data_IF_305525853576
#
_entry.id   IF_305525853576
#
_cell.length_a   1.000
_cell.length_b   1.000
_cell.length_c   1.000
_cell.angle_alpha   90.00
_cell.angle_beta   90.00
_cell.angle_gamma   90.00
#
_symmetry.space_group_name_H-M   'P 1'
#
loop_
_entity.id
_entity.type
_entity.pdbx_description
1 polymer ?
#
# COMPACT_ATOMS: atom_id res chain seq x y z
N UNK A 1 -27.16 -8.40 11.09
CA UNK A 1 -27.63 -7.65 11.89
C UNK A 1 -26.48 -7.85 13.18
N UNK A 2 -26.36 -7.27 14.19
CA UNK A 2 -25.53 -7.00 15.65
C UNK A 2 -26.31 -7.12 16.89
N UNK A 3 -26.58 -8.18 17.84
CA UNK A 3 -27.00 -7.99 18.51
C UNK A 3 -26.00 -7.40 19.70
N UNK A 4 -26.52 -5.87 20.66
CA UNK A 4 -25.48 -5.19 21.24
C UNK A 4 -26.37 -5.46 22.46
N UNK A 5 -25.87 -5.12 23.72
CA UNK A 5 -25.79 -4.71 24.91
C UNK A 5 -25.42 -3.66 25.57
N UNK A 6 -26.19 -3.05 26.81
CA UNK A 6 -25.64 -1.53 27.22
C UNK A 6 -26.32 -1.82 28.34
N UNK A 7 -24.89 -1.93 29.38
CA UNK A 7 -25.26 -1.85 30.74
C UNK A 7 -24.54 -0.87 31.42
N UNK A 8 -25.44 -0.24 32.17
CA UNK A 8 -24.90 1.32 32.92
C UNK A 8 -25.15 1.25 34.52
N UNK A 9 -24.65 1.45 35.33
CA UNK A 9 -24.47 0.79 36.50
C UNK A 9 -23.84 2.80 37.32
N UNK A 10 -24.15 3.08 38.60
CA UNK A 10 -23.67 3.62 39.39
C UNK A 10 -22.40 3.34 39.94
N UNK A 11 -21.49 3.93 40.40
CA UNK A 11 -20.44 4.01 40.85
C UNK A 11 -20.57 4.27 42.40
N UNK A 12 -21.45 4.30 42.89
CA UNK A 12 -22.25 4.00 44.27
C UNK A 12 -23.09 2.95 44.49
N UNK A 13 -23.20 2.01 43.41
CA UNK A 13 -23.67 0.50 43.18
C UNK A 13 -24.89 0.95 42.84
N UNK A 14 -25.60 -0.34 42.43
CA UNK A 14 -27.18 -0.12 41.56
C UNK A 14 -27.06 0.36 40.01
N UNK A 15 -28.08 -0.27 39.55
CA UNK A 15 -28.26 -0.10 37.73
C UNK A 15 -28.91 0.98 37.52
N UNK A 16 -28.64 1.86 36.52
CA UNK A 16 -29.08 3.01 36.41
C UNK A 16 -30.98 2.58 35.47
N UNK A 17 -31.80 2.47 36.47
CA UNK A 17 -33.16 2.04 35.96
C UNK A 17 -33.90 2.94 35.51
N UNK A 18 -34.52 2.44 34.25
CA UNK A 18 -35.38 3.43 33.13
C UNK A 18 -34.56 4.71 32.77
N UNK A 19 -33.49 4.42 32.46
CA UNK A 19 -32.69 5.34 31.91
C UNK A 19 -32.56 5.51 30.23
N UNK A 20 -33.40 6.40 29.69
CA UNK A 20 -33.43 6.81 28.12
C UNK A 20 -31.84 7.09 27.58
N UNK A 21 -31.58 5.85 26.92
CA UNK A 21 -30.05 5.94 25.96
C UNK A 21 -30.12 6.31 24.49
N UNK A 22 -29.53 6.94 23.78
CA UNK A 22 -29.88 6.68 22.40
C UNK A 22 -28.60 6.31 21.90
N UNK A 23 -28.36 5.06 21.20
CA UNK A 23 -27.47 4.56 20.50
C UNK A 23 -27.38 4.66 19.16
N UNK A 24 -26.13 4.55 18.43
CA UNK A 24 -25.36 5.16 17.17
C UNK A 24 -24.84 3.93 16.90
N UNK A 25 -24.41 3.97 15.52
CA UNK A 25 -23.19 2.73 14.74
C UNK A 25 -23.00 3.39 13.95
N UNK A 26 -21.33 3.03 13.21
CA UNK A 26 -20.93 3.34 12.60
C UNK A 26 -19.78 2.22 12.10
N UNK A 27 -19.78 2.04 10.71
CA UNK A 27 -19.41 0.85 10.56
C UNK A 27 -18.71 1.07 9.18
N UNK A 28 -16.89 1.21 9.39
CA UNK A 28 -16.03 1.38 8.43
C UNK A 28 -14.46 0.29 8.08
N UNK A 29 -14.17 0.15 7.15
CA UNK A 29 -13.38 -1.08 6.92
C UNK A 29 -11.67 -0.72 7.64
N UNK A 30 -11.78 -1.92 8.29
CA UNK A 30 -10.17 -1.92 9.32
C UNK A 30 -9.16 -2.46 8.59
N UNK A 31 -8.00 -1.71 8.78
CA UNK A 31 -7.03 -2.14 8.35
C UNK A 31 -6.15 -2.93 9.14
N UNK A 32 -5.47 -4.22 8.04
CA UNK A 32 -4.56 -4.98 9.46
C UNK A 32 -3.39 -4.83 9.08
N UNK A 33 -2.60 -5.29 10.20
CA UNK A 33 -1.40 -5.23 10.37
C UNK A 33 -0.74 -6.24 11.19
N UNK A 34 0.13 -7.30 10.77
CA UNK A 34 0.54 -8.28 11.71
C UNK A 34 2.30 -8.11 11.47
N UNK A 35 2.69 -7.94 12.20
CA UNK A 35 4.41 -7.71 12.59
C UNK A 35 5.23 -8.99 12.03
N UNK A 36 4.75 -9.89 12.13
CA UNK A 36 6.01 -10.94 11.60
C UNK A 36 5.45 -11.42 10.11
N UNK A 37 4.68 -10.47 9.30
CA UNK A 37 3.77 -10.48 8.17
C UNK A 37 4.02 -9.24 7.33
N UNK A 38 4.66 -8.08 7.80
CA UNK A 38 4.58 -6.75 7.31
C UNK A 38 4.90 -6.89 5.83
N UNK A 39 5.77 -7.68 5.15
CA UNK A 39 5.90 -7.82 3.65
C UNK A 39 4.95 -8.76 2.95
N UNK A 40 3.59 -8.76 3.24
CA UNK A 40 2.18 -8.96 3.17
C UNK A 40 1.31 -8.02 3.18
N UNK A 41 0.90 -7.51 1.90
CA UNK A 41 -0.35 -6.90 1.67
C UNK A 41 -2.01 -7.28 2.42
N UNK A 42 -2.51 -7.04 3.20
CA UNK A 42 -4.35 -7.31 3.33
C UNK A 42 -5.11 -6.25 3.02
N UNK A 43 -4.57 -5.23 2.43
CA UNK A 43 -5.37 -4.13 2.02
C UNK A 43 -6.81 -4.84 0.83
N UNK A 44 -7.90 -4.19 1.10
CA UNK A 44 -9.02 -4.51 0.56
C UNK A 44 -8.49 -4.67 -1.09
N UNK A 45 -9.43 -5.25 -2.36
CA UNK A 45 -9.36 -4.93 -3.59
C UNK A 45 -9.68 -3.46 -3.74
N UNK A 46 -9.16 -3.18 -5.27
CA UNK A 46 -10.04 -1.81 -5.67
C UNK A 46 -11.47 -1.90 -6.08
N UNK A 47 -12.47 -1.43 -6.08
CA UNK A 47 -13.84 -1.21 -6.90
C UNK A 47 -13.45 -1.30 -8.03
N UNK A 48 -14.42 -1.89 -8.76
CA UNK A 48 -14.90 -2.04 -9.81
C UNK A 48 -15.38 -0.36 -10.53
N UNK A 49 -15.00 0.19 -10.79
CA UNK A 49 -15.11 1.14 -10.95
C UNK A 49 -15.39 1.04 -12.55
N UNK A 50 -16.56 1.64 -13.83
CA UNK A 50 -16.99 2.03 -14.84
C UNK A 50 -17.19 3.28 -14.84
N UNK A 51 -15.62 3.53 -15.68
CA UNK A 51 -15.57 5.25 -16.29
C UNK A 51 -16.05 6.48 -15.43
N UNK A 52 -15.05 6.85 -14.74
CA UNK A 52 -14.85 8.30 -14.65
C UNK A 52 -13.49 8.51 -14.24
N UNK A 53 -12.22 9.20 -15.01
CA UNK A 53 -11.28 9.80 -13.92
C UNK A 53 -11.54 10.43 -12.98
N UNK A 54 -10.93 10.08 -12.08
CA UNK A 54 -10.72 10.43 -10.58
C UNK A 54 -9.09 11.08 -10.14
N UNK A 55 -8.92 11.89 -9.94
CA UNK A 55 -7.51 12.07 -9.60
C UNK A 55 -7.41 11.32 -8.34
N UNK A 56 -5.78 11.21 -7.72
CA UNK A 56 -5.11 10.27 -7.51
C UNK A 56 -4.62 11.38 -5.74
N UNK A 57 -5.90 11.35 -4.59
CA UNK A 57 -5.68 11.93 -3.85
C UNK A 57 -5.96 10.10 -3.32
N UNK A 58 -4.73 9.27 -2.91
CA UNK A 58 -4.43 8.67 -2.22
C UNK A 58 -4.85 8.49 -0.27
N UNK A 59 -4.93 9.34 -0.40
CA UNK A 59 -4.86 9.82 1.01
C UNK A 59 -6.39 10.13 1.87
N UNK A 60 -7.18 10.43 0.66
CA UNK A 60 -9.15 10.27 1.62
C UNK A 60 -9.39 9.12 1.12
N UNK A 61 -8.92 8.05 1.04
CA UNK A 61 -9.61 6.54 1.02
C UNK A 61 -10.01 5.76 2.28
N UNK A 62 -9.27 6.23 3.34
CA UNK A 62 -9.73 5.77 4.65
C UNK A 62 -10.84 6.20 5.29
N UNK A 63 -11.46 7.49 4.50
CA UNK A 63 -13.05 8.01 5.01
C UNK A 63 -14.40 8.12 4.56
N UNK A 64 -13.67 7.47 3.03
CA UNK A 64 -14.81 7.64 2.14
C UNK A 64 -15.75 6.74 2.10
N UNK A 65 -14.92 5.32 3.46
CA UNK A 65 -16.21 3.91 3.42
C UNK A 65 -16.86 3.69 4.28
N UNK A 66 -16.73 5.18 5.63
CA UNK A 66 -17.48 4.69 6.69
C UNK A 66 -19.26 4.90 6.12
N UNK A 67 -19.64 3.83 6.97
CA UNK A 67 -21.11 4.28 6.93
C UNK A 67 -22.27 3.81 8.06
N UNK A 68 -22.91 5.14 8.36
CA UNK A 68 -23.72 5.27 9.70
C UNK A 68 -25.06 4.12 9.72
N UNK A 69 -24.83 2.93 10.30
CA UNK A 69 -25.73 1.96 10.43
C UNK A 69 -26.95 1.88 11.27
N UNK A 70 -26.57 2.82 12.22
CA UNK A 70 -27.76 3.15 13.27
C UNK A 70 -27.18 4.66 14.01
N UNK A 71 -28.48 5.51 13.73
CA UNK A 71 -28.39 6.78 14.18
C UNK A 71 -29.45 7.03 15.47
N UNK A 72 -28.61 6.86 16.53
CA UNK A 72 -29.96 7.85 17.65
C UNK A 72 -31.09 6.56 17.85
N UNK A 73 -30.87 5.28 17.38
CA UNK A 73 -31.89 4.42 18.21
C UNK A 73 -32.08 4.39 19.60
N UNK A 74 -33.21 4.85 19.80
CA UNK A 74 -34.01 4.94 21.10
C UNK A 74 -33.75 3.50 22.35
N UNK A 75 -33.29 3.58 22.98
CA UNK A 75 -33.27 2.90 24.27
C UNK A 75 -33.67 2.67 25.59
N UNK A 76 -34.33 2.27 26.49
CA UNK A 76 -34.22 2.16 27.69
C UNK A 76 -33.98 1.12 28.42
N UNK A 77 -33.15 1.50 29.46
CA UNK A 77 -32.62 0.46 30.06
C UNK A 77 -34.11 -0.22 31.22
N UNK A 78 -33.64 -1.46 31.66
CA UNK A 78 -34.31 -1.87 33.00
C UNK A 78 -34.24 -1.39 34.31
N UNK A 79 -34.37 -2.54 35.12
CA UNK A 79 -34.92 -1.87 36.95
C UNK A 79 -33.11 -2.14 37.00
N UNK A 80 -32.19 -3.05 36.46
CA UNK A 80 -30.72 -3.78 36.91
C UNK A 80 -30.00 -2.17 36.02
N UNK A 81 -30.58 -1.43 35.14
CA UNK A 81 -29.19 -0.58 34.11
C UNK A 81 -29.07 -1.37 32.80
N UNK A 82 -29.65 -2.51 32.58
CA UNK A 82 -29.44 -2.88 31.29
C UNK A 82 -30.60 -2.47 29.86
N UNK A 83 -29.98 -3.32 28.72
CA UNK A 83 -30.80 -3.01 27.85
C UNK A 83 -30.11 -3.62 26.76
N UNK A 84 -31.06 -4.39 25.72
CA UNK A 84 -31.01 -4.73 24.49
C UNK A 84 -31.24 -4.39 23.39
N UNK A 85 -30.45 -4.43 21.97
CA UNK A 85 -30.99 -3.43 20.59
C UNK A 85 -30.43 -4.35 19.85
N UNK A 86 -30.56 -4.44 18.30
CA UNK A 86 -30.14 -4.93 17.43
C UNK A 86 -29.59 -3.64 16.64
N UNK A 87 -28.72 -3.86 15.72
CA UNK A 87 -28.23 -2.92 15.16
C UNK A 87 -28.09 -3.70 13.38
N UNK A 88 -29.07 -3.33 13.15
CA UNK A 88 -29.66 -3.75 11.48
C UNK A 88 -28.74 -3.27 10.39
N UNK A 89 -29.03 -4.03 8.87
CA UNK A 89 -27.92 -3.05 8.18
C UNK A 89 -26.84 -2.90 8.12
N UNK A 90 -25.78 -4.18 9.03
CA UNK A 90 -24.69 -3.84 9.08
C UNK A 90 -23.80 -4.99 7.56
N UNK A 91 -23.38 -3.93 6.51
CA UNK A 91 -23.28 -4.37 5.75
C UNK A 91 -22.09 -5.81 5.25
N UNK A 92 -22.68 -6.55 4.14
CA UNK A 92 -21.62 -7.68 4.28
C UNK A 92 -20.41 -7.11 3.16
N UNK A 93 -19.27 -7.46 3.60
CA UNK A 93 -18.07 -7.49 3.22
C UNK A 93 -17.03 -8.22 3.16
N UNK A 94 -15.89 -8.70 2.37
CA UNK A 94 -15.15 -10.08 2.37
C UNK A 94 -13.67 -9.26 2.87
N UNK A 95 -14.01 -8.18 3.38
CA UNK A 95 -12.96 -7.80 4.52
C UNK A 95 -13.30 -7.00 6.07
N UNK A 96 -11.95 -7.08 6.73
CA UNK A 96 -12.38 -6.94 8.31
C UNK A 96 -13.11 -5.89 8.39
N UNK A 97 -13.97 -5.46 9.27
CA UNK A 97 -14.57 -4.18 9.60
C UNK A 97 -14.68 -4.16 10.62
N UNK A 98 -14.95 -2.87 10.76
CA UNK A 98 -14.64 -2.42 12.55
C UNK A 98 -16.16 -1.53 12.71
N UNK A 99 -17.07 -2.00 13.61
CA UNK A 99 -17.90 -1.54 14.10
C UNK A 99 -17.82 -0.39 15.50
N UNK A 100 -17.97 0.49 15.10
CA UNK A 100 -17.78 1.22 16.14
C UNK A 100 -19.34 1.95 16.81
N UNK A 101 -19.37 1.72 18.21
CA UNK A 101 -20.99 1.55 18.63
C UNK A 101 -20.73 2.88 19.60
N UNK A 102 -21.59 3.64 20.23
CA UNK A 102 -22.05 5.02 20.85
C UNK A 102 -23.29 4.61 21.44
N UNK A 103 -23.37 4.57 22.88
CA UNK A 103 -24.26 5.27 23.85
C UNK A 103 -24.38 6.45 24.23
N UNK A 104 -25.53 7.14 24.36
CA UNK A 104 -25.63 8.50 24.83
C UNK A 104 -26.23 8.69 25.65
N UNK A 105 -26.37 9.07 26.60
CA UNK A 105 -27.37 9.10 28.15
C UNK A 105 -27.44 10.89 28.99
N UNK A 106 -27.99 11.27 29.58
CA UNK A 106 -27.95 12.36 30.30
C UNK A 106 -28.08 11.80 31.71
N UNK A 107 -26.81 12.12 32.47
CA UNK A 107 -26.73 11.67 33.90
C UNK A 107 -27.62 12.40 34.49
N UNK A 108 -27.76 12.05 36.34
CA UNK A 108 -28.79 12.39 37.16
C UNK A 108 -28.24 14.11 37.05
N UNK A 109 -27.44 14.99 36.44
CA UNK A 109 -27.41 16.44 36.80
C UNK A 109 -27.17 16.51 35.87
N UNK A 110 -28.34 16.02 34.50
CA UNK A 110 -28.84 16.36 33.21
C UNK A 110 -27.13 16.54 32.33
N UNK A 111 -26.15 16.31 32.68
CA UNK A 111 -24.66 16.13 31.60
C UNK A 111 -25.23 15.15 30.43
N UNK A 112 -24.55 15.31 29.54
CA UNK A 112 -24.50 13.91 28.53
C UNK A 112 -23.27 13.68 28.49
N UNK A 113 -23.38 12.28 28.72
CA UNK A 113 -22.30 11.43 28.84
C UNK A 113 -22.32 10.40 27.23
N UNK A 114 -21.21 9.92 27.39
CA UNK A 114 -20.96 9.22 25.96
C UNK A 114 -20.07 7.90 26.37
N UNK A 115 -20.41 6.80 25.85
CA UNK A 115 -19.48 5.84 26.11
C UNK A 115 -19.44 5.01 24.65
N UNK A 116 -18.42 4.61 24.21
CA UNK A 116 -18.04 4.26 23.17
C UNK A 116 -17.36 2.67 23.14
N UNK A 117 -17.65 1.70 21.93
CA UNK A 117 -17.33 0.49 21.79
C UNK A 117 -16.84 0.42 20.45
N UNK A 118 -16.00 -0.45 20.56
CA UNK A 118 -15.30 -1.00 19.21
C UNK A 118 -15.09 -2.62 18.92
N UNK A 119 -15.74 -2.90 18.21
CA UNK A 119 -15.69 -4.58 17.76
C UNK A 119 -15.20 -4.45 16.44
N UNK A 120 -14.59 -5.75 16.01
CA UNK A 120 -14.13 -6.12 14.77
C UNK A 120 -15.26 -6.99 14.36
N UNK A 121 -15.99 -6.75 12.86
CA UNK A 121 -16.58 -7.73 12.34
C UNK A 121 -15.71 -8.31 11.05
N UNK A 122 -15.56 -9.65 11.53
CA UNK A 122 -14.82 -10.96 10.84
C UNK A 122 -15.57 -11.01 9.53
N UNK A 123 -15.09 -11.20 8.23
CA UNK A 123 -15.86 -11.53 7.19
C UNK A 123 -15.77 -13.31 7.00
N UNK A 124 -14.58 -14.18 7.74
CA UNK A 124 -14.60 -15.27 7.48
C UNK A 124 -13.69 -15.77 9.14
N UNK A 125 -13.85 -17.15 9.35
CA UNK A 125 -12.70 -17.37 10.43
C UNK A 125 -11.44 -17.13 10.13
N UNK A 126 -10.81 -17.37 8.45
CA UNK A 126 -9.63 -17.04 8.07
C UNK A 126 -9.56 -15.57 8.06
N UNK A 127 -8.22 -14.94 7.59
CA UNK A 127 -7.63 -14.13 6.98
C UNK A 127 -6.85 -14.11 5.45
N UNK A 128 -6.79 -13.55 4.61
CA UNK A 128 -6.39 -13.36 3.51
C UNK A 128 -5.35 -12.55 3.67
N UNK A 129 -4.08 -12.93 2.73
CA UNK A 129 -2.77 -11.90 2.46
C UNK A 129 -2.47 -12.07 1.29
N UNK A 130 -1.33 -11.01 1.05
CA UNK A 130 -1.09 -11.40 -0.56
C UNK A 130 0.52 -10.61 -0.77
N UNK A 131 1.23 -11.41 -1.39
CA UNK A 131 2.92 -10.83 -1.44
C UNK A 131 3.61 -10.79 -2.62
N UNK A 132 3.78 -9.72 -3.46
CA UNK A 132 4.08 -9.61 -4.91
C UNK A 132 5.29 -9.13 -5.29
N UNK A 133 5.84 -9.43 -6.55
CA UNK A 133 7.14 -8.47 -6.71
C UNK A 133 6.53 -7.03 -6.51
N UNK A 134 7.40 -5.77 -7.05
CA UNK A 134 7.08 -4.52 -7.24
C UNK A 134 6.04 -4.55 -8.99
N UNK A 135 7.40 -5.23 -9.82
CA UNK A 135 7.22 -5.37 -11.41
C UNK A 135 7.60 -6.47 -11.75
N UNK A 136 7.01 -6.88 -12.87
CA UNK A 136 7.45 -8.01 -13.68
C UNK A 136 7.29 -7.72 -15.15
N UNK A 137 8.46 -8.12 -16.08
CA UNK A 137 8.23 -8.14 -17.57
C UNK A 137 7.40 -9.02 -17.92
N UNK A 138 6.14 -8.20 -18.79
CA UNK A 138 5.13 -9.36 -19.61
C UNK A 138 5.77 -10.75 -20.33
N UNK A 139 4.98 -11.60 -20.22
CA UNK A 139 5.44 -13.10 -20.44
C UNK A 139 6.45 -13.97 -19.47
N UNK A 140 6.96 -13.14 -18.70
CA UNK A 140 8.38 -13.84 -17.86
C UNK A 140 7.26 -14.30 -16.72
N UNK A 141 7.89 -15.14 -15.82
CA UNK A 141 6.98 -16.31 -14.83
C UNK A 141 7.66 -15.06 -13.68
N UNK A 142 5.98 -14.65 -12.94
CA UNK A 142 6.16 -14.35 -11.87
C UNK A 142 5.86 -14.96 -10.90
N UNK A 143 6.36 -14.83 -9.34
CA UNK A 143 6.41 -15.29 -8.34
C UNK A 143 5.83 -14.95 -7.37
N UNK A 144 4.62 -14.95 -6.84
CA UNK A 144 3.99 -14.43 -5.43
C UNK A 144 3.76 -15.59 -4.52
N UNK A 145 2.86 -14.68 -3.28
CA UNK A 145 2.71 -15.88 -2.33
C UNK A 145 1.38 -15.10 -1.73
N UNK A 146 0.38 -16.11 -1.75
CA UNK A 146 -0.81 -15.99 -0.73
C UNK A 146 -0.81 -16.64 0.72
N UNK A 147 -1.40 -16.35 1.40
CA UNK A 147 -1.17 -16.48 2.68
C UNK A 147 -2.82 -16.53 3.81
N UNK A 148 -2.55 -17.56 4.23
CA UNK A 148 -4.10 -17.59 5.25
C UNK A 148 -3.55 -17.63 6.76
N UNK A 149 -3.82 -16.54 7.49
CA UNK A 149 -3.89 -16.24 8.93
C UNK A 149 -5.29 -16.55 9.68
N UNK A 150 -5.26 -16.77 10.93
CA UNK A 150 -6.18 -16.62 12.12
C UNK A 150 -5.98 -15.34 12.25
N UNK A 151 -6.93 -14.51 13.06
CA UNK A 151 -7.64 -13.58 13.61
C UNK A 151 -6.49 -13.39 14.35
N UNK A 152 -5.84 -13.93 15.16
CA UNK A 152 -4.40 -13.49 16.12
C UNK A 152 -3.63 -13.52 15.10
N UNK A 153 -2.80 -13.77 14.09
CA UNK A 153 -1.96 -14.11 13.30
C UNK A 153 -1.33 -14.66 13.06
N UNK A 154 -1.50 -15.95 13.68
CA UNK A 154 -1.07 -17.46 13.51
C UNK A 154 -1.62 -17.61 12.30
N UNK A 155 -0.12 -18.77 11.56
CA UNK A 155 -0.67 -19.51 10.52
C UNK A 155 -2.11 -20.14 9.92
N UNK A 156 -2.94 -20.52 9.40
CA UNK A 156 -4.19 -21.04 9.22
C UNK A 156 -3.87 -21.89 8.17
N UNK A 157 -3.05 -23.59 8.53
CA UNK A 157 -3.00 -24.45 7.59
C UNK A 157 -3.95 -25.28 6.91
N UNK A 158 -3.37 -26.12 5.86
CA UNK A 158 -4.82 -26.09 4.92
C UNK A 158 -5.95 -25.39 4.50
N UNK A 159 -6.01 -23.91 4.75
CA UNK A 159 -7.16 -23.14 4.04
C UNK A 159 -6.98 -23.09 2.54
N UNK A 160 -7.85 -23.60 2.21
CA UNK A 160 -8.33 -22.98 1.01
C UNK A 160 -7.97 -21.77 0.08
N UNK A 161 -6.97 -21.28 -0.70
CA UNK A 161 -6.56 -20.28 -1.27
C UNK A 161 -6.70 -20.14 -2.50
N UNK A 162 -7.13 -19.45 -3.43
CA UNK A 162 -7.51 -18.93 -4.91
C UNK A 162 -6.81 -17.47 -4.88
N UNK A 163 -6.22 -16.95 -6.23
CA UNK A 163 -5.77 -15.79 -6.49
C UNK A 163 -6.18 -15.83 -7.73
N UNK A 164 -6.69 -14.49 -7.96
CA UNK A 164 -7.42 -14.17 -9.55
C UNK A 164 -6.39 -12.53 -9.69
N UNK A 165 -6.10 -12.48 -10.95
CA UNK A 165 -5.79 -11.55 -11.63
C UNK A 165 -6.78 -10.44 -12.28
N UNK A 166 -6.71 -8.87 -11.94
CA UNK A 166 -7.37 -7.94 -12.56
C UNK A 166 -6.40 -7.13 -13.23
N UNK A 167 -6.75 -6.89 -14.95
CA UNK A 167 -5.64 -5.94 -15.50
C UNK A 167 -6.38 -4.71 -15.32
N UNK A 168 -5.72 -3.34 -15.10
CA UNK A 168 -6.22 -2.01 -15.41
C UNK A 168 -5.44 -1.33 -16.31
N UNK A 169 -5.80 -1.42 -17.43
CA UNK A 169 -5.31 -0.99 -18.81
C UNK A 169 -5.60 0.45 -19.19
N UNK A 170 -4.77 1.21 -18.48
CA UNK A 170 -5.06 3.18 -18.83
C UNK A 170 -4.51 3.48 -20.44
N UNK A 171 -5.63 3.35 -21.17
CA UNK A 171 -4.77 3.94 -22.46
C UNK A 171 -4.98 6.01 -22.50
N UNK A 172 -4.34 6.38 -22.86
CA UNK A 172 -4.12 7.60 -22.75
C UNK A 172 -4.23 8.43 -24.53
N UNK A 173 -5.05 8.69 -24.85
CA UNK A 173 -5.23 9.84 -25.92
C UNK A 173 -5.01 11.12 -25.98
N UNK A 174 -3.93 11.25 -26.65
CA UNK A 174 -3.95 13.09 -26.71
C UNK A 174 -4.87 13.62 -27.82
N UNK A 175 -6.05 14.70 -27.39
CA UNK A 175 -6.65 15.49 -27.80
C UNK A 175 -6.00 16.79 -28.04
N UNK A 176 -6.28 17.20 -29.29
CA UNK A 176 -5.82 19.21 -29.32
C UNK A 176 -6.86 19.65 -29.14
N UNK A 177 -7.06 20.75 -27.86
CA UNK A 177 -7.60 21.76 -27.58
C UNK A 177 -7.69 23.20 -28.67
N UNK A 178 -9.15 23.65 -28.63
CA UNK A 178 -8.86 24.62 -29.07
C UNK A 178 -7.88 25.80 -28.08
N UNK A 179 -7.33 26.44 -29.22
CA UNK A 179 -5.78 27.41 -28.67
C UNK A 179 -4.65 26.50 -28.71
N UNK A 180 -4.84 25.25 -29.68
CA UNK A 180 -3.12 24.80 -29.70
C UNK A 180 -2.73 24.39 -28.46
N UNK A 181 -3.71 23.89 -27.35
CA UNK A 181 -3.12 23.16 -26.31
C UNK A 181 -3.26 21.87 -25.91
N UNK A 182 -2.97 20.44 -25.59
CA UNK A 182 -2.91 19.24 -25.60
C UNK A 182 -3.76 19.14 -24.24
N UNK A 183 -5.08 18.34 -24.16
CA UNK A 183 -5.40 17.56 -23.00
C UNK A 183 -5.07 16.29 -23.16
N UNK A 184 -5.06 15.16 -22.25
CA UNK A 184 -4.50 13.94 -22.09
C UNK A 184 -6.02 13.78 -21.19
N UNK A 185 -6.72 12.55 -22.26
CA UNK A 185 -7.85 11.90 -21.73
C UNK A 185 -7.28 10.52 -21.32
N UNK A 186 -7.20 10.14 -20.08
CA UNK A 186 -7.25 8.86 -19.32
C UNK A 186 -8.50 7.85 -19.75
N UNK A 187 -8.34 7.03 -20.59
CA UNK A 187 -9.17 5.74 -20.12
C UNK A 187 -8.55 4.76 -19.49
N UNK A 188 -9.44 4.09 -18.20
CA UNK A 188 -8.80 3.23 -17.59
C UNK A 188 -10.30 2.10 -18.10
N UNK A 189 -9.75 0.72 -18.70
CA UNK A 189 -10.57 -0.12 -18.73
C UNK A 189 -9.79 -1.36 -17.88
N UNK A 190 -10.91 -2.20 -17.28
CA UNK A 190 -10.81 -3.11 -16.21
C UNK A 190 -10.71 -4.46 -17.02
N UNK A 191 -9.92 -5.47 -17.06
CA UNK A 191 -9.89 -6.65 -17.84
C UNK A 191 -9.89 -8.02 -16.71
N UNK A 192 -10.95 -8.78 -16.31
CA UNK A 192 -10.76 -9.63 -15.59
C UNK A 192 -9.70 -10.93 -16.64
N UNK A 193 -8.42 -11.29 -15.84
CA UNK A 193 -7.41 -12.19 -16.07
C UNK A 193 -7.72 -13.77 -15.76
N UNK A 194 -9.60 -13.94 -15.08
CA UNK A 194 -9.26 -14.68 -14.44
C UNK A 194 -8.78 -15.49 -13.09
N UNK A 195 -8.42 -16.91 -12.79
CA UNK A 195 -7.84 -17.58 -11.44
C UNK A 195 -6.55 -18.08 -12.08
N UNK A 196 -5.21 -17.30 -11.32
CA UNK A 196 -4.26 -17.43 -12.02
C UNK A 196 -3.17 -18.63 -11.11
N UNK A 197 -3.50 -18.89 -9.49
CA UNK A 197 -3.64 -19.61 -8.68
C UNK A 197 -4.66 -20.40 -7.75
N UNK A 198 -4.02 -22.16 -7.41
CA UNK A 198 -5.12 -22.18 -6.17
C UNK A 198 -4.76 -23.39 -5.71
N UNK A 199 -4.60 -23.37 -4.56
CA UNK A 199 -4.60 -24.52 -3.44
C UNK A 199 -4.90 -24.12 -2.55
N UNK A 200 -4.10 -25.45 -1.46
CA UNK A 200 -3.98 -24.81 0.08
C UNK A 200 -2.96 -24.25 0.87
N UNK A 201 -2.87 -23.96 1.90
CA UNK A 201 -1.92 -23.06 2.85
C UNK A 201 -1.33 -24.46 3.33
N UNK A 202 0.62 -24.63 2.90
CA UNK A 202 1.39 -25.17 3.90
C UNK A 202 1.01 -24.83 5.78
N UNK A 203 1.99 -25.58 6.23
CA UNK A 203 1.96 -25.17 7.67
C UNK A 203 2.15 -23.98 8.08
N UNK A 204 2.47 -23.20 7.61
CA UNK A 204 3.33 -21.94 7.71
C UNK A 204 1.89 -20.99 7.35
N UNK A 205 0.87 -21.54 6.73
CA UNK A 205 -0.06 -20.35 6.51
C UNK A 205 0.13 -20.16 4.54
N UNK A 206 0.92 -20.84 4.23
CA UNK A 206 1.52 -19.98 2.67
C UNK A 206 1.06 -21.21 1.58
N UNK A 207 1.27 -20.23 0.25
CA UNK A 207 0.50 -21.22 -1.26
C UNK A 207 1.59 -19.76 -1.84
N UNK A 208 2.58 -21.05 -2.43
CA UNK A 208 3.46 -20.30 -3.04
C UNK A 208 2.73 -20.94 -4.69
N UNK A 209 3.01 -19.37 -5.10
CA UNK A 209 2.33 -19.71 -6.64
C UNK A 209 3.22 -18.94 -7.90
N UNK A 210 3.27 -19.86 -8.92
CA UNK A 210 3.73 -18.51 -10.52
C UNK A 210 2.74 -17.84 -11.87
N UNK A 211 2.78 -17.36 -12.16
CA UNK A 211 2.19 -16.97 -12.91
C UNK A 211 2.67 -16.36 -13.87
N UNK A 212 2.20 -16.43 -15.43
CA UNK A 212 2.65 -15.56 -16.29
C UNK A 212 1.46 -14.55 -17.51
N UNK A 213 1.74 -13.18 -16.68
CA UNK A 213 0.66 -12.29 -17.01
C UNK A 213 1.39 -11.72 -18.55
N UNK A 214 0.32 -12.02 -19.69
CA UNK A 214 0.24 -11.07 -21.44
C UNK A 214 -0.03 -9.98 -21.30
N UNK A 215 -0.85 -9.49 -20.49
CA UNK A 215 -1.15 -8.10 -20.21
C UNK A 215 -0.77 -6.64 -19.71
N UNK A 216 0.09 -5.85 -20.48
CA UNK A 216 1.16 -4.60 -19.80
C UNK A 216 0.25 -3.65 -19.14
N UNK A 217 0.45 -3.22 -18.32
CA UNK A 217 -0.06 -2.22 -17.20
C UNK A 217 -0.43 -2.52 -15.69
N UNK A 218 -0.74 -2.05 -14.96
CA UNK A 218 -1.46 -2.64 -13.55
C UNK A 218 -1.83 -3.52 -13.24
N UNK A 219 -1.53 -5.02 -12.43
CA UNK A 219 -2.52 -5.78 -12.25
C UNK A 219 -2.90 -6.02 -11.07
N UNK A 220 -3.99 -6.27 -10.71
CA UNK A 220 -3.91 -6.39 -9.21
C UNK A 220 -4.03 -7.72 -8.80
N UNK A 221 -3.58 -8.20 -7.74
CA UNK A 221 -3.65 -10.01 -7.15
C UNK A 221 -4.65 -9.67 -6.52
N UNK A 222 -5.67 -10.53 -6.48
CA UNK A 222 -7.09 -10.53 -5.14
C UNK A 222 -6.56 -11.76 -4.79
N UNK A 223 -6.77 -12.17 -3.49
CA UNK A 223 -6.25 -13.54 -2.89
C UNK A 223 -7.55 -14.21 -1.98
N UNK A 224 -8.03 -15.02 -2.47
CA UNK A 224 -9.50 -15.13 -1.27
C UNK A 224 -8.95 -16.38 -0.64
N UNK A 225 -9.05 -16.67 0.61
CA UNK A 225 -8.98 -17.49 1.83
C UNK A 225 -10.34 -17.65 1.74
N UNK A 226 -10.87 -18.98 2.06
CA UNK A 226 -12.22 -19.79 2.25
C UNK A 226 -11.84 -20.57 3.71
N UNK A 227 -12.28 -20.43 4.58
CA UNK A 227 -12.66 -21.18 5.43
C UNK A 227 -13.52 -22.32 5.78
N UNK A 228 -13.40 -23.25 6.68
CA UNK A 228 -14.21 -24.87 6.46
C UNK A 228 -15.76 -24.63 6.46
N UNK A 229 -16.37 -23.56 7.07
CA UNK A 229 -17.94 -23.30 6.64
C UNK A 229 -18.49 -22.19 5.55
N UNK A 230 -17.31 -22.35 4.44
CA UNK A 230 -17.32 -21.96 3.12
C UNK A 230 -17.48 -19.99 3.63
N UNK A 231 -16.68 -19.18 4.38
CA UNK A 231 -17.06 -17.81 4.41
C UNK A 231 -15.69 -17.39 3.82
N UNK A 232 -15.54 -16.53 3.38
CA UNK A 232 -14.34 -15.92 2.54
C UNK A 232 -13.57 -14.43 2.72
N UNK A 233 -12.45 -14.61 2.79
CA UNK A 233 -12.15 -12.54 2.85
C UNK A 233 -11.19 -12.72 1.57
N UNK A 234 -10.73 -11.82 1.32
CA UNK A 234 -10.06 -11.07 0.27
C UNK A 234 -9.15 -10.05 0.79
N UNK A 235 -7.59 -10.47 0.34
CA UNK A 235 -6.77 -9.19 0.25
C UNK A 235 -6.37 -8.69 -1.12
N UNK A 236 -5.59 -7.57 -1.56
CA UNK A 236 -5.27 -7.59 -2.64
C UNK A 236 -3.20 -6.39 -2.53
N UNK A 237 -3.03 -7.09 -3.97
CA UNK A 237 -1.80 -6.25 -3.81
C UNK A 237 -1.64 -6.24 -5.48
N UNK A 238 -0.97 -4.99 -5.93
CA UNK A 238 -0.85 -4.63 -7.54
C UNK A 238 0.69 -4.94 -7.60
N UNK A 239 0.88 -5.35 -8.95
CA UNK A 239 2.04 -5.47 -10.06
C UNK A 239 1.74 -5.05 -11.09
N UNK A 240 3.42 -4.28 -11.32
CA UNK A 240 3.47 -3.98 -12.62
C UNK A 240 3.78 -4.99 -13.73
N UNK A 241 3.23 -4.72 -14.92
CA UNK A 241 3.54 -5.38 -15.96
C UNK A 241 4.03 -5.28 -16.80
N UNK A 242 4.84 -5.29 -17.50
CA UNK A 242 6.02 -3.85 -18.34
C UNK A 242 6.18 -4.69 -19.55
N UNK A 243 5.68 -4.27 -20.62
CA UNK A 243 6.26 -4.92 -22.13
C UNK A 243 7.41 -4.19 -22.82
N UNK A 244 8.64 -4.97 -22.69
CA UNK A 244 9.85 -4.30 -23.77
C UNK A 244 9.28 -3.56 -24.93
N UNK A 245 9.54 -2.47 -25.32
CA UNK A 245 9.44 -1.19 -26.02
C UNK A 245 8.19 -0.79 -26.31
N UNK A 246 7.65 -0.29 -25.22
CA UNK A 246 6.27 0.08 -24.54
C UNK A 246 6.99 1.38 -23.80
N UNK A 247 6.78 2.40 -24.44
CA UNK A 247 7.01 3.80 -23.65
C UNK A 247 5.51 4.48 -22.33
N UNK A 248 6.15 4.70 -21.31
CA UNK A 248 4.82 4.81 -20.46
C UNK A 248 4.68 6.29 -20.42
N UNK A 249 3.43 6.74 -21.13
CA UNK A 249 2.48 7.68 -20.67
C UNK A 249 1.86 8.42 -20.23
N UNK A 250 2.52 8.39 -18.78
CA UNK A 250 1.31 8.99 -17.76
C UNK A 250 0.46 9.97 -18.23
N UNK A 251 -0.54 10.35 -17.84
CA UNK A 251 -1.95 11.26 -18.59
C UNK A 251 -1.57 12.07 -18.17
N UNK A 252 -0.79 12.77 -16.94
CA UNK A 252 -0.45 14.21 -16.02
C UNK A 252 0.07 15.08 -16.50
N UNK A 253 0.21 15.98 -17.00
CA UNK A 253 0.78 17.07 -17.45
C UNK A 253 2.01 17.66 -16.31
N UNK A 254 2.30 16.21 -15.38
CA UNK A 254 3.04 16.60 -13.96
C UNK A 254 4.42 16.61 -14.29
N UNK A 255 5.41 16.68 -13.80
CA UNK A 255 7.09 16.68 -13.46
C UNK A 255 7.24 15.50 -12.23
N UNK A 256 6.64 14.60 -12.28
CA UNK A 256 6.86 13.73 -11.61
C UNK A 256 6.55 12.12 -12.06
N UNK A 257 7.34 10.90 -11.74
CA UNK A 257 7.38 9.40 -12.65
C UNK A 257 7.18 8.69 -11.48
N UNK A 258 6.84 7.54 -11.81
CA UNK A 258 6.55 6.38 -10.33
C UNK A 258 8.11 5.87 -10.96
N UNK A 259 8.75 5.63 -9.73
CA UNK A 259 9.77 4.70 -9.43
C UNK A 259 9.74 3.60 -8.93
N UNK A 260 9.74 2.58 -9.31
CA UNK A 260 9.36 1.43 -8.58
C UNK A 260 10.55 0.23 -8.61
N UNK A 261 10.61 -0.28 -7.22
CA UNK A 261 11.26 -1.53 -6.88
C UNK A 261 11.17 -2.34 -6.95
N UNK A 262 12.01 -3.44 -7.41
CA UNK A 262 11.26 -4.67 -7.92
C UNK A 262 10.98 -5.55 -6.32
N UNK A 263 11.90 -5.18 -4.98
CA UNK A 263 11.15 -5.50 -3.53
C UNK A 263 11.20 -3.87 -2.88
N UNK A 264 10.41 -4.26 -1.65
CA UNK A 264 10.33 -3.15 -0.36
C UNK A 264 11.40 -3.01 0.80
N UNK A 265 12.25 -4.45 0.57
CA UNK A 265 13.32 -4.86 1.67
C UNK A 265 14.05 -5.22 1.04
N UNK A 266 15.22 -5.28 1.27
CA UNK A 266 16.75 -5.58 0.52
C UNK A 266 17.61 -5.75 1.91
N UNK A 267 18.15 -7.01 2.05
CA UNK A 267 19.47 -7.35 2.87
C UNK A 267 20.71 -6.73 1.98
N UNK A 268 21.73 -6.03 2.76
CA UNK A 268 23.54 -5.29 2.58
C UNK A 268 23.70 -6.26 1.31
N UNK A 269 24.67 -6.00 0.44
CA UNK A 269 24.76 -6.79 -0.54
C UNK A 269 24.35 -7.50 -1.64
N UNK A 270 22.75 -7.13 -1.49
CA UNK A 270 22.14 -7.60 -2.63
C UNK A 270 21.85 -6.45 -3.67
N UNK A 271 21.37 -6.76 -4.74
CA UNK A 271 21.04 -5.56 -6.13
C UNK A 271 19.71 -5.28 -5.46
N UNK A 272 19.81 -3.94 -5.39
CA UNK A 272 18.37 -3.27 -5.64
C UNK A 272 17.92 -2.61 -7.08
N UNK A 273 16.92 -3.51 -7.67
CA UNK A 273 16.24 -2.87 -8.89
C UNK A 273 15.31 -1.95 -9.34
N UNK A 274 15.10 -0.76 -9.68
CA UNK A 274 14.29 0.42 -9.79
C UNK A 274 13.67 0.10 -11.42
N UNK A 275 12.78 -0.22 -11.37
CA UNK A 275 12.56 0.40 -12.87
C UNK A 275 11.67 2.47 -12.75
N UNK A 276 12.21 2.86 -14.07
CA UNK A 276 12.18 4.19 -13.95
C UNK A 276 11.13 4.66 -15.04
N UNK A 277 9.57 4.63 -14.78
CA UNK A 277 8.64 4.67 -15.57
C UNK A 277 8.76 5.76 -16.33
N UNK A 278 9.38 6.31 -17.38
CA UNK A 278 9.87 7.54 -17.74
C UNK A 278 9.47 7.72 -19.27
N UNK A 279 9.10 8.51 -19.49
CA UNK A 279 7.76 9.24 -20.72
C UNK A 279 9.28 9.27 -21.90
N UNK A 280 10.05 9.03 -21.58
CA UNK A 280 11.18 9.16 -22.62
C UNK A 280 11.95 8.19 -23.18
N UNK A 281 12.65 8.08 -24.31
CA UNK A 281 13.08 6.82 -25.32
C UNK A 281 14.59 6.60 -24.67
N UNK A 282 15.15 7.61 -24.40
CA UNK A 282 16.39 8.14 -23.65
C UNK A 282 16.41 9.22 -22.30
N UNK A 283 17.30 9.02 -21.84
CA UNK A 283 16.86 10.23 -20.75
C UNK A 283 18.34 10.32 -20.07
N UNK A 284 18.90 11.19 -19.49
CA UNK A 284 20.26 11.17 -18.94
C UNK A 284 19.25 11.30 -17.13
N UNK A 285 19.63 10.29 -15.86
CA UNK A 285 19.34 10.57 -14.84
C UNK A 285 20.23 10.55 -13.76
N UNK A 286 20.15 11.22 -13.22
CA UNK A 286 20.85 11.90 -12.10
C UNK A 286 20.14 10.76 -10.84
N UNK A 287 20.59 9.61 -10.21
CA UNK A 287 20.23 8.89 -8.86
C UNK A 287 21.05 8.75 -7.98
N UNK A 288 19.92 9.36 -7.09
CA UNK A 288 20.99 9.94 -5.58
C UNK A 288 19.85 8.99 -4.62
N UNK A 289 20.60 8.18 -3.51
CA UNK A 289 20.47 7.61 -2.44
C UNK A 289 20.33 8.67 -1.14
N UNK A 290 19.20 8.47 -0.03
CA UNK A 290 19.10 9.67 0.59
C UNK A 290 18.42 9.26 1.77
N UNK A 291 18.96 9.92 2.76
CA UNK A 291 18.60 9.48 4.66
C UNK A 291 18.64 10.93 5.20
N UNK A 292 19.58 11.26 5.51
CA UNK A 292 19.59 12.30 6.67
C UNK A 292 20.08 13.71 5.58
N UNK A 293 20.37 13.34 4.23
CA UNK A 293 21.29 13.85 3.39
C UNK A 293 21.30 12.93 2.09
N UNK A 294 22.30 13.30 0.99
CA UNK A 294 22.52 12.55 0.28
C UNK A 294 23.58 11.56 0.58
N UNK A 295 23.57 10.26 0.81
CA UNK A 295 24.40 8.91 0.48
C UNK A 295 25.56 8.94 -0.51
N UNK A 296 24.66 8.67 -1.48
CA UNK A 296 25.93 8.48 -3.18
C UNK A 296 24.61 8.79 -3.90
N UNK A 297 25.72 9.49 -5.71
CA UNK A 297 24.78 9.83 -6.39
C UNK A 297 25.41 8.99 -7.62
N UNK A 298 24.59 9.03 -8.85
CA UNK A 298 25.17 8.13 -10.01
C UNK A 298 24.22 8.65 -11.07
N UNK A 299 25.36 8.85 -12.29
CA UNK A 299 24.97 9.47 -13.54
C UNK A 299 24.47 8.58 -14.71
N UNK A 300 23.89 8.48 -14.94
CA UNK A 300 23.45 6.94 -15.83
C UNK A 300 22.90 7.65 -17.25
N UNK A 301 23.05 6.71 -18.24
CA UNK A 301 22.30 6.66 -19.41
C UNK A 301 20.75 5.79 -19.29
N UNK A 302 19.57 6.27 -19.15
CA UNK A 302 18.12 5.79 -19.40
C UNK A 302 17.91 5.21 -20.85
N UNK A 303 17.86 3.68 -21.16
CA UNK A 303 16.76 3.42 -22.57
C UNK A 303 15.49 3.09 -21.86
N UNK A 304 14.54 3.74 -23.14
CA UNK A 304 13.09 3.86 -22.46
C UNK A 304 12.42 1.89 -22.97
N UNK A 305 13.29 1.42 -23.08
CA UNK A 305 13.19 -0.26 -23.85
C UNK A 305 13.32 -0.93 -22.76
N UNK A 306 14.39 -0.44 -21.88
CA UNK A 306 14.85 -0.79 -20.30
C UNK A 306 15.24 -0.11 -19.23
N UNK A 307 14.56 0.94 -18.67
CA UNK A 307 14.60 2.04 -18.32
C UNK A 307 15.03 1.64 -16.75
N UNK A 308 16.10 0.60 -16.18
CA UNK A 308 16.28 -0.14 -15.08
C UNK A 308 17.20 0.53 -14.48
N UNK A 309 17.21 0.81 -13.45
CA UNK A 309 18.31 1.50 -12.37
C UNK A 309 18.73 0.53 -11.21
N UNK A 310 20.13 0.05 -11.55
CA UNK A 310 20.71 -0.89 -10.55
C UNK A 310 21.60 -0.44 -9.30
N UNK A 311 21.19 -0.77 -7.97
CA UNK A 311 21.97 -0.44 -7.02
C UNK A 311 22.71 -1.26 -6.11
N UNK A 312 23.91 -1.30 -5.91
CA UNK A 312 24.56 -2.23 -5.18
C UNK A 312 24.45 -2.05 -3.54
N UNK A 313 22.94 -2.20 -2.69
CA UNK A 313 22.41 -2.13 -1.21
C UNK A 313 23.91 -1.92 0.04
N UNK A 314 24.16 -1.34 0.53
CA UNK A 314 25.47 -0.97 1.38
C UNK A 314 25.13 -0.81 2.51
N UNK A 315 25.61 -1.03 3.73
CA UNK A 315 25.32 -1.35 4.92
C UNK A 315 25.16 0.04 6.21
N UNK A 316 25.31 0.99 5.33
CA UNK A 316 25.07 2.58 6.00
C UNK A 316 23.79 2.21 5.30
N UNK A 317 23.19 1.78 4.69
CA UNK A 317 21.92 2.25 4.01
C UNK A 317 20.44 1.87 5.31
N UNK A 318 20.66 0.81 6.27
CA UNK A 318 19.82 0.52 6.91
C UNK A 318 19.64 1.71 8.41
N UNK A 319 18.19 1.57 8.65
CA UNK A 319 17.00 0.48 8.04
C UNK A 319 16.44 1.00 7.11
N UNK A 320 16.46 2.50 6.33
CA UNK A 320 15.85 2.71 5.32
C UNK A 320 16.44 3.77 4.41
N UNK A 321 16.15 3.93 3.24
CA UNK A 321 16.72 4.88 2.20
C UNK A 321 15.95 5.54 1.30
N UNK A 322 15.80 6.40 0.62
CA UNK A 322 14.86 6.88 -0.30
C UNK A 322 15.84 6.92 -1.53
N UNK A 323 15.09 6.49 -2.76
CA UNK A 323 16.31 6.48 -4.04
C UNK A 323 15.74 7.84 -4.51
N UNK A 324 16.19 8.52 -5.02
CA UNK A 324 15.39 9.75 -5.92
C UNK A 324 16.08 9.15 -7.41
N UNK A 325 15.16 9.60 -8.77
CA UNK A 325 15.79 9.50 -9.89
C UNK A 325 15.00 10.73 -10.65
N UNK A 326 16.20 11.45 -11.21
CA UNK A 326 15.46 12.80 -11.91
C UNK A 326 16.55 12.21 -13.23
N UNK A 327 15.39 12.17 -14.09
CA UNK A 327 15.50 12.00 -15.42
C UNK A 327 15.07 13.04 -16.47
N UNK A 328 16.49 13.33 -17.11
CA UNK A 328 16.80 14.63 -18.01
C UNK A 328 16.63 14.35 -19.93
N UNK A 329 15.64 14.77 -20.03
CA UNK A 329 15.88 14.78 -21.95
C UNK A 329 16.24 16.30 -21.99
N UNK A 330 17.24 16.30 -23.01
CA UNK A 330 17.91 17.02 -23.79
C UNK A 330 16.61 17.61 -24.73
N UNK A 331 16.98 18.82 -25.64
CA UNK A 331 16.47 19.07 -26.59
C UNK A 331 16.20 18.37 -27.59
N UNK A 332 14.78 18.19 -28.24
CA UNK A 332 15.37 17.65 -29.60
C UNK A 332 15.47 17.79 -30.85
N UNK A 333 16.36 17.58 -31.98
CA UNK A 333 15.99 18.44 -32.99
C UNK A 333 16.00 17.74 -34.03
N UNK A 334 15.69 18.43 -35.00
CA UNK A 334 15.56 17.72 -36.18
C UNK A 334 16.94 17.02 -36.85
N UNK A 335 16.75 15.86 -37.28
CA UNK A 335 18.06 15.28 -38.00
C UNK A 335 18.01 14.95 -38.84
N UNK A 336 17.73 15.66 -40.61
CA UNK A 336 17.52 15.24 -41.42
C UNK A 336 18.35 14.19 -42.21
N UNK A 337 18.28 13.25 -42.96
CA UNK A 337 18.99 12.35 -43.92
C UNK A 337 20.64 12.69 -44.07
N UNK A 338 20.58 13.89 -44.71
CA UNK A 338 21.72 14.57 -45.52
C UNK A 338 22.45 14.72 -44.18
N UNK A 339 22.13 15.07 -42.99
CA UNK A 339 22.99 15.49 -41.51
C UNK A 339 24.06 14.14 -41.55
N UNK A 340 24.45 12.86 -42.27
CA UNK A 340 25.20 12.27 -42.25
C UNK A 340 26.19 12.71 -42.54
N UNK A 341 26.14 13.28 -43.65
CA UNK A 341 26.97 13.94 -45.03
C UNK A 341 27.60 14.95 -43.99
N UNK A 342 27.64 15.51 -43.07
CA UNK A 342 28.15 16.46 -42.49
C UNK A 342 28.52 16.28 -41.06
N UNK A 343 27.89 15.70 -40.47
CA UNK A 343 28.67 15.25 -38.76
C UNK A 343 28.59 13.41 -38.46
N UNK A 344 27.55 12.88 -38.74
CA UNK A 344 27.05 11.82 -38.54
C UNK A 344 28.20 10.38 -39.10
N UNK A 345 29.23 11.31 -40.31
CA UNK A 345 30.27 9.79 -40.58
C UNK A 345 31.75 10.27 -39.49
N UNK A 346 31.45 10.87 -38.92
CA UNK A 346 32.33 11.34 -37.58
C UNK A 346 32.18 10.66 -36.63
N UNK A 347 30.75 10.60 -36.21
CA UNK A 347 30.18 9.96 -34.98
C UNK A 347 28.85 9.21 -35.44
N UNK A 348 29.08 8.27 -36.53
CA UNK A 348 28.02 6.98 -36.88
C UNK A 348 26.78 6.26 -35.90
N UNK A 349 26.92 5.98 -34.63
CA UNK A 349 26.63 5.51 -33.87
C UNK A 349 25.48 6.76 -33.16
N UNK A 350 26.43 7.24 -32.70
CA UNK A 350 25.43 8.83 -32.43
C UNK A 350 24.54 9.33 -33.54
N UNK A 351 24.79 9.46 -34.66
CA UNK A 351 24.12 10.36 -35.59
C UNK A 351 22.60 9.04 -35.64
N UNK A 352 22.74 8.03 -36.04
CA UNK A 352 21.95 6.88 -35.91
C UNK A 352 20.99 6.91 -35.06
N UNK A 353 21.23 7.06 -33.71
CA UNK A 353 20.79 6.97 -32.59
C UNK A 353 19.62 8.71 -32.32
N UNK A 354 19.93 9.45 -32.71
CA UNK A 354 19.61 10.61 -33.12
C UNK A 354 18.54 10.99 -34.77
N UNK A 355 19.21 10.04 -34.99
CA UNK A 355 18.07 9.92 -36.61
C UNK A 355 16.69 9.22 -36.54
N UNK A 356 17.17 7.75 -35.91
CA UNK A 356 15.94 7.34 -35.76
C UNK A 356 15.24 7.37 -34.30
N UNK A 357 15.79 8.07 -33.45
CA UNK A 357 14.87 8.36 -32.35
C UNK A 357 14.82 10.35 -31.86
N UNK A 358 15.78 10.78 -31.96
CA UNK A 358 15.13 12.18 -32.01
C UNK A 358 14.71 12.80 -33.26
N UNK A 359 15.07 12.57 -34.09
CA UNK A 359 14.79 13.34 -35.51
C UNK A 359 13.12 12.93 -35.54
N UNK A 360 13.07 11.65 -35.31
CA UNK A 360 11.34 11.14 -35.10
C UNK A 360 10.40 11.55 -34.23
N UNK A 361 11.04 12.21 -32.71
CA UNK A 361 10.07 12.57 -31.43
C UNK A 361 10.12 14.32 -31.76
N UNK A 362 10.54 14.34 -32.57
CA UNK A 362 11.24 16.19 -32.98
C UNK A 362 9.66 16.59 -33.65
N UNK A 363 9.42 17.52 -32.95
CA UNK A 363 8.24 18.28 -33.94
C UNK A 363 8.62 20.21 -33.62
N UNK A 364 8.69 20.55 -34.99
CA UNK A 364 8.70 22.03 -35.30
C UNK A 364 8.03 22.76 -34.13
N UNK A 365 8.45 23.74 -33.60
CA UNK A 365 8.03 24.77 -32.69
C UNK A 365 6.79 25.22 -33.10
N UNK A 366 5.91 25.82 -32.38
CA UNK A 366 4.74 26.64 -33.17
C UNK A 366 5.01 27.77 -32.31
N UNK A 367 4.12 28.68 -32.65
CA UNK A 367 4.08 30.01 -31.49
C UNK A 367 3.48 29.92 -30.13
N UNK A 368 2.66 28.82 -30.42
CA UNK A 368 2.36 28.47 -28.59
C UNK A 368 3.18 27.50 -27.97
N UNK A 369 3.14 26.56 -28.53
CA UNK A 369 3.96 25.18 -27.83
C UNK A 369 5.24 24.63 -28.36
N UNK A 370 6.27 24.67 -27.95
CA UNK A 370 7.40 23.34 -27.57
C UNK A 370 7.57 22.40 -27.53
N UNK A 371 6.71 21.15 -27.96
CA UNK A 371 7.42 19.84 -27.76
C UNK A 371 8.82 19.55 -27.83
N UNK A 372 9.53 20.39 -28.38
CA UNK A 372 11.04 19.24 -28.53
C UNK A 372 11.73 20.11 -27.53
N UNK A 373 11.05 20.78 -26.39
CA UNK A 373 11.94 21.77 -25.53
C UNK A 373 12.79 20.45 -24.32
N UNK A 374 13.77 21.06 -24.02
CA UNK A 374 14.23 20.10 -22.78
C UNK A 374 13.44 19.52 -21.22
N UNK A 375 13.13 18.55 -21.00
CA UNK A 375 11.99 17.87 -20.06
C UNK A 375 12.82 17.24 -19.06
N UNK A 376 12.19 17.33 -17.72
CA UNK A 376 12.63 16.07 -16.49
C UNK A 376 11.50 15.91 -16.55
N UNK A 377 11.88 14.93 -15.55
CA UNK A 377 10.89 14.31 -14.63
C UNK A 377 11.14 13.33 -12.95
N UNK A 378 10.62 13.18 -12.05
CA UNK A 378 11.57 12.96 -10.94
C UNK A 378 10.83 11.88 -10.31
N UNK A 379 11.37 10.95 -10.03
CA UNK A 379 10.54 9.75 -9.46
C UNK A 379 11.54 9.73 -7.92
N UNK A 380 10.69 9.13 -6.73
CA UNK A 380 11.22 8.80 -5.46
C UNK A 380 10.77 7.21 -4.93
N UNK A 381 10.99 6.71 -4.41
CA UNK A 381 11.01 5.37 -3.91
C UNK A 381 11.89 5.22 -2.55
N UNK A 382 11.26 4.45 -1.67
CA UNK A 382 11.61 4.49 -0.32
C UNK A 382 11.76 2.34 -0.59
N UNK A 383 13.00 2.36 0.01
CA UNK A 383 13.28 0.71 0.35
C UNK A 383 13.95 0.52 1.65
N UNK A 384 13.39 -0.45 2.31
CA UNK A 384 14.07 -1.04 3.52
C UNK A 384 15.14 -1.85 3.40
N UNK A 385 16.21 -1.57 4.12
CA UNK A 385 17.63 -2.11 4.71
C UNK A 385 17.89 -2.93 5.82
N UNK A 386 17.74 -4.46 5.96
CA UNK A 386 18.13 -4.82 7.38
C UNK A 386 17.94 -4.10 8.33
N UNK A 387 16.66 -3.97 8.98
CA UNK A 387 16.52 -3.30 10.25
C UNK A 387 16.95 -4.30 11.78
N UNK A 388 17.67 -5.66 11.56
CA UNK A 388 18.86 -6.57 12.11
C UNK A 388 19.73 -5.72 13.10
N UNK A 389 20.62 -4.66 12.37
CA UNK A 389 21.79 -4.12 12.51
C UNK A 389 21.22 -2.83 13.83
N UNK A 390 20.01 -2.43 13.30
CA UNK A 390 19.04 -1.30 14.29
C UNK A 390 18.61 -1.47 15.05
N UNK A 391 18.18 -2.87 15.54
CA UNK A 391 17.03 -3.02 16.43
C UNK A 391 17.72 -3.43 17.72
N UNK A 392 16.94 -2.51 18.70
CA UNK A 392 17.32 -2.87 20.29
C UNK A 392 16.13 -3.96 20.65
N UNK A 393 16.73 -5.28 21.50
CA UNK A 393 15.90 -6.19 21.40
C UNK A 393 15.48 -5.87 23.30
N UNK A 394 13.83 -5.66 23.26
CA UNK A 394 13.95 -5.11 24.97
C UNK A 394 12.75 -6.09 25.26
N UNK A 395 12.98 -6.50 26.94
CA UNK A 395 12.14 -7.63 27.01
C UNK A 395 11.62 -6.76 28.34
N UNK A 396 10.39 -6.92 29.19
CA UNK A 396 9.72 -6.54 30.01
C UNK A 396 9.13 -7.90 30.29
N UNK A 397 9.56 -8.08 32.19
CA UNK A 397 9.03 -8.49 32.69
C UNK A 397 8.69 -8.47 34.05
N UNK A 398 7.27 -8.57 34.55
CA UNK A 398 6.85 -7.66 36.11
C UNK A 398 7.04 -9.46 37.33
N UNK A 399 7.52 -9.09 37.98
CA UNK A 399 7.64 -9.75 39.24
C UNK A 399 6.35 -10.78 39.99
N UNK A 400 5.11 -9.94 38.95
CA UNK A 400 3.90 -11.09 39.30
C UNK A 400 3.03 -10.69 38.32
N UNK A 401 1.71 -11.73 38.28
CA UNK A 401 1.39 -11.95 37.09
C UNK A 401 0.25 -10.38 37.45
N UNK A 402 -0.33 -10.40 38.28
CA UNK A 402 -1.54 -9.23 38.99
C UNK A 402 -0.83 -8.53 39.87
N UNK A 403 -1.47 -7.42 40.56
CA UNK A 403 -1.08 -6.65 41.22
C UNK A 403 -2.25 -6.08 41.74
N UNK A 404 -2.81 -5.86 43.18
CA UNK A 404 -3.81 -5.15 43.74
C UNK A 404 -3.92 -3.50 43.08
N UNK A 405 -5.48 -3.32 43.27
CA UNK A 405 -5.01 -1.80 42.86
C UNK A 405 -4.28 -0.60 44.18
N UNK A 406 -3.45 0.35 43.39
CA UNK A 406 -3.04 0.84 43.99
C UNK A 406 -1.25 0.27 44.73
N UNK A 407 -1.24 -1.27 44.23
CA UNK A 407 0.20 -1.72 44.77
C UNK A 407 1.33 -1.19 44.08
N UNK A 408 2.77 -1.48 44.77
CA UNK A 408 3.93 -1.43 43.87
C UNK A 408 4.29 -2.60 42.70
N UNK A 409 4.41 -2.42 41.57
CA UNK A 409 5.21 -3.22 40.45
C UNK A 409 6.24 -3.25 40.30
N UNK A 410 7.23 -4.33 40.37
CA UNK A 410 8.64 -4.17 40.65
C UNK A 410 8.64 -5.16 38.83
N UNK A 411 9.35 -4.00 37.65
CA UNK A 411 9.23 -4.18 36.49
C UNK A 411 10.67 -4.48 36.17
N UNK A 412 11.21 -5.35 35.73
CA UNK A 412 13.01 -5.73 35.36
C UNK A 412 12.57 -5.39 33.61
N UNK A 413 13.55 -4.30 32.69
CA UNK A 413 13.55 -3.70 31.63
C UNK A 413 15.10 -4.33 31.43
N UNK A 414 15.64 -5.49 30.57
CA UNK A 414 16.36 -6.05 29.77
C UNK A 414 16.22 -5.58 28.51
N UNK A 415 17.27 -4.88 27.99
CA UNK A 415 17.51 -4.16 26.57
C UNK A 415 19.25 -4.58 26.24
N UNK A 416 18.88 -5.21 24.68
CA UNK A 416 20.29 -5.78 24.16
C UNK A 416 20.71 -5.44 22.78
N UNK A 417 21.75 -4.85 22.59
CA UNK A 417 22.31 -4.20 20.74
C UNK A 417 21.90 -6.08 19.96
N UNK A 418 21.87 -5.67 18.57
CA UNK A 418 21.93 -6.65 17.52
C UNK A 418 23.19 -7.33 17.90
N UNK A 419 23.22 -8.75 17.63
CA UNK A 419 24.06 -9.99 18.63
C UNK A 419 23.92 -9.88 19.95
N UNK A 420 23.07 -9.46 20.66
CA UNK A 420 23.03 -10.28 22.08
C UNK A 420 24.21 -9.13 23.37
N UNK A 421 24.52 -8.27 23.07
CA UNK A 421 25.20 -7.44 24.00
C UNK A 421 24.42 -6.70 24.97
N UNK A 422 24.25 -6.37 26.04
CA UNK A 422 23.89 -5.36 26.56
C UNK A 422 23.79 -4.22 26.29
N UNK A 423 22.40 -3.35 25.98
CA UNK A 423 22.30 -2.15 25.65
C UNK A 423 22.97 -1.30 26.54
N UNK A 424 24.54 -0.73 26.60
CA UNK A 424 24.45 0.22 27.89
C UNK A 424 24.45 1.64 27.62
N UNK A 425 23.96 2.30 28.73
CA UNK A 425 23.57 3.58 28.69
C UNK A 425 22.12 3.88 28.07
N UNK A 426 21.26 2.93 27.39
CA UNK A 426 20.22 3.34 26.44
C UNK A 426 18.91 4.18 27.78
N UNK A 427 18.62 4.56 26.73
CA UNK A 427 17.27 5.44 27.43
C UNK A 427 15.74 4.83 27.11
N UNK A 428 15.53 4.45 28.47
CA UNK A 428 13.85 4.00 28.09
C UNK A 428 12.96 4.65 28.34
N UNK A 429 11.93 4.68 27.83
CA UNK A 429 10.70 5.41 28.21
C UNK A 429 9.83 4.37 28.41
N UNK A 430 9.55 4.40 29.55
CA UNK A 430 8.62 3.53 30.89
C UNK A 430 6.64 4.08 30.75
N UNK A 431 5.96 2.87 30.06
CA UNK A 431 4.33 3.81 30.68
C UNK A 431 3.88 2.52 31.02
N UNK A 432 3.39 2.61 32.42
CA UNK A 432 2.36 1.58 32.77
C UNK A 432 0.79 2.08 32.68
N UNK A 433 0.01 1.31 32.33
CA UNK A 433 -1.75 1.69 32.36
C UNK A 433 -2.50 -0.03 32.71
N UNK A 434 -2.85 0.50 33.81
CA UNK A 434 -3.75 -0.30 34.11
C UNK A 434 -5.03 -0.87 33.37
N UNK A 435 -5.68 -1.94 33.35
CA UNK A 435 -6.46 -2.91 32.63
C UNK A 435 -7.79 -2.50 33.50
N UNK A 436 -8.58 -1.48 32.82
CA UNK A 436 -10.32 -0.84 33.22
C UNK A 436 -10.65 -1.80 33.09
#
# INVERSE_FOLDING_TARGET
>A
SVPTDVQISYVAGGGAANLPVRVSALVRGKALHYSDYEAFSFSPPRKREQGSARSDDEEATASQDARVVADKLPLTLDRSGAGKLTIDNVPQARQPQELLLEATYADPNGEVQTIRSTQTLWPAAVVAGIKTEGWVSARQKMRFQALALQHDGKAAPDTSLQVQAIARITTTTRKRMVGGFYSYDNQTETKDLGTVCTGKSDSRGLLLCEARLDEAGEVELVATATDPVGNTSESAASVWVTRQGELWFGGEDHDRIDLLPEKKSYQVGETAKFQVRMPFRFATALVAVEREGIIETHVLQLNGQDPTVSLKVQSDWGPNVYVSVLALRGRLREVPWYSFFTWGFKAPGEWWNAFWYEGKEYQAPSALVDLSKPAFRLGLAEIRVGKEAHQINVKVAADKESYPVRGKAQVTITATLPGGKPAAHAEVAVAAVDQA
#
